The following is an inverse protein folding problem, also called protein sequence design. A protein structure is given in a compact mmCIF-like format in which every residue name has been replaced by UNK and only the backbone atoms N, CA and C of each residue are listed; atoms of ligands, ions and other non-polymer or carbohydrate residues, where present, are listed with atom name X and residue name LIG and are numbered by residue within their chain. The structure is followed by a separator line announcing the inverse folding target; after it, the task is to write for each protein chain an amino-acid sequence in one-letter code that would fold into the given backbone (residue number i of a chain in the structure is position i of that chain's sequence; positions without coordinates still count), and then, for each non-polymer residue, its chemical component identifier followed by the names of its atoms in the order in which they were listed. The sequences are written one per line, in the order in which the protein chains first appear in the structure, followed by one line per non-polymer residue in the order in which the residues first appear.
data_IF_398978716659
#
_entry.id   IF_398978716659
#
_cell.length_a   1.000
_cell.length_b   1.000
_cell.length_c   1.000
_cell.angle_alpha   90.00
_cell.angle_beta   90.00
_cell.angle_gamma   90.00
#
_symmetry.space_group_name_H-M   'P 1'
#
loop_
_entity.id
_entity.type
_entity.pdbx_description
1 polymer ?
#
# COMPACT_ATOMS: atom_id res chain seq x y z
N UNK A 1 -2.88 -12.37 -21.46
CA UNK A 1 -2.78 -11.28 -21.06
C UNK A 1 -4.14 -10.82 -20.62
N UNK A 2 -4.69 -10.66 -19.29
CA UNK A 2 -6.12 -11.56 -18.64
C UNK A 2 -6.30 -9.40 -18.32
N UNK A 3 -6.97 -8.78 -18.86
CA UNK A 3 -7.63 -7.48 -18.13
C UNK A 3 -8.97 -7.61 -17.51
N UNK A 4 -8.83 -7.05 -16.51
CA UNK A 4 -10.55 -7.36 -15.32
C UNK A 4 -10.77 -6.57 -14.36
N UNK A 5 -11.77 -5.91 -13.65
CA UNK A 5 -12.23 -5.38 -12.83
C UNK A 5 -11.84 -6.21 -11.68
N UNK A 6 -11.30 -4.97 -10.72
CA UNK A 6 -10.88 -6.05 -9.03
C UNK A 6 -10.66 -5.15 -8.35
N UNK A 7 -11.27 -5.29 -6.77
CA UNK A 7 -10.90 -4.57 -5.72
C UNK A 7 -9.68 -4.54 -5.27
N UNK A 8 -9.72 -3.59 -4.42
CA UNK A 8 -7.99 -3.74 -3.91
C UNK A 8 -7.97 -4.70 -2.41
N UNK A 9 -8.88 -4.86 -2.13
CA UNK A 9 -8.87 -6.69 -1.19
C UNK A 9 -9.11 -7.99 -2.10
N UNK A 10 -8.95 -7.60 -3.60
CA UNK A 10 -9.13 -8.80 -4.10
C UNK A 10 -7.17 -8.92 -4.63
N UNK A 11 -6.58 -7.61 -4.88
CA UNK A 11 -5.27 -7.45 -5.61
C UNK A 11 -4.32 -8.17 -3.97
N UNK A 12 -4.82 -7.47 -2.59
CA UNK A 12 -3.93 -7.59 -1.53
C UNK A 12 -5.05 -9.50 -0.72
N UNK A 13 -4.81 -10.19 -1.38
CA UNK A 13 -5.67 -11.35 -0.99
C UNK A 13 -5.20 -12.27 -0.13
N UNK A 14 -4.76 -11.51 0.88
CA UNK A 14 -3.83 -12.69 1.74
C UNK A 14 -2.74 -13.94 1.59
N UNK A 15 -3.01 -14.38 0.32
CA UNK A 15 -1.92 -15.31 0.08
C UNK A 15 -1.29 -14.94 -1.26
N UNK A 16 -1.43 -13.66 -1.60
CA UNK A 16 -0.86 -13.28 -2.59
C UNK A 16 0.41 -11.77 -2.54
N UNK A 17 2.01 -12.29 -2.63
CA UNK A 17 2.99 -11.42 -2.93
C UNK A 17 3.01 -10.72 -3.79
N UNK A 18 2.67 -9.39 -3.91
CA UNK A 18 2.81 -8.38 -4.79
C UNK A 18 4.71 -8.17 -4.35
N UNK A 19 5.10 -8.21 -5.58
CA UNK A 19 6.48 -7.78 -5.21
C UNK A 19 7.19 -6.58 -6.07
N UNK A 20 7.74 -5.33 -5.81
CA UNK A 20 8.03 -4.10 -6.82
C UNK A 20 9.85 -4.86 -6.96
N UNK A 21 9.68 -5.08 -8.47
CA UNK A 21 11.06 -5.15 -8.84
C UNK A 21 12.38 -4.12 -8.19
N UNK A 22 13.40 -4.37 -8.32
CA UNK A 22 14.79 -3.88 -7.85
C UNK A 22 15.38 -2.67 -9.37
N UNK A 23 14.23 -2.79 -10.19
CA UNK A 23 14.90 -2.11 -11.29
C UNK A 23 13.98 -0.81 -11.39
N UNK A 24 12.53 -1.52 -10.97
CA UNK A 24 11.77 -0.25 -10.52
C UNK A 24 12.18 1.37 -9.95
N UNK A 25 11.73 2.60 -10.41
CA UNK A 25 12.22 3.43 -9.39
C UNK A 25 11.64 3.67 -8.11
N UNK A 26 12.82 4.51 -7.22
CA UNK A 26 12.43 4.54 -5.97
C UNK A 26 10.79 5.19 -5.63
N UNK A 27 9.80 5.42 -4.45
CA UNK A 27 8.72 5.65 -4.31
C UNK A 27 9.34 7.56 -4.50
N UNK A 28 8.26 8.25 -5.43
CA UNK A 28 8.52 9.07 -5.45
C UNK A 28 7.68 10.60 -5.15
N UNK A 29 6.28 9.95 -5.38
CA UNK A 29 5.27 10.49 -5.25
C UNK A 29 5.08 11.60 -3.72
N UNK A 30 4.74 12.81 -3.96
CA UNK A 30 4.69 14.17 -3.08
C UNK A 30 3.45 14.51 -2.75
N UNK A 31 3.78 15.58 -2.08
CA UNK A 31 2.05 16.37 -1.61
C UNK A 31 1.29 16.08 -2.80
N UNK A 32 1.45 17.06 -3.93
CA UNK A 32 0.62 16.96 -4.81
C UNK A 32 -0.09 16.05 -4.77
N UNK A 33 0.99 14.69 -5.40
CA UNK A 33 -0.47 13.66 -5.52
C UNK A 33 -0.85 13.09 -4.41
N UNK A 34 -0.39 13.06 -3.06
CA UNK A 34 -1.31 13.14 -2.10
C UNK A 34 -2.66 13.59 -1.44
N UNK A 35 -2.22 15.04 -1.57
CA UNK A 35 -3.77 15.71 -2.07
C UNK A 35 -4.79 15.33 -2.80
N UNK A 36 -4.31 15.18 -3.83
CA UNK A 36 -5.08 14.30 -5.03
C UNK A 36 -5.94 13.29 -4.68
N UNK A 37 -4.75 12.33 -4.34
CA UNK A 37 -5.07 10.91 -3.46
C UNK A 37 -6.37 11.03 -2.40
N UNK A 38 -6.13 11.77 -1.56
CA UNK A 38 -7.11 12.25 -0.33
C UNK A 38 -8.22 12.45 -0.76
N UNK A 39 -8.19 13.40 -2.22
CA UNK A 39 -9.32 14.03 -2.29
C UNK A 39 -10.07 13.06 -3.37
N UNK A 40 -9.70 12.11 -4.14
CA UNK A 40 -10.67 10.80 -3.96
C UNK A 40 -10.61 10.03 -3.65
N UNK A 41 -9.97 9.58 -1.98
CA UNK A 41 -10.56 8.80 -0.96
C UNK A 41 -11.49 9.30 -0.05
N UNK A 42 -11.46 10.91 -0.13
CA UNK A 42 -12.93 11.75 0.24
C UNK A 42 -14.77 11.48 -0.48
N UNK A 43 -13.87 11.62 -1.69
CA UNK A 43 -15.00 11.85 -2.76
C UNK A 43 -15.62 10.36 -2.91
N UNK A 44 -14.96 9.54 -2.81
CA UNK A 44 -15.84 8.07 -2.66
C UNK A 44 -16.21 7.53 -1.50
N UNK A 45 -15.74 8.07 -0.43
CA UNK A 45 -16.47 7.62 1.06
C UNK A 45 -17.73 9.51 1.10
N UNK A 46 -17.73 10.63 0.60
CA UNK A 46 -18.61 11.19 0.51
C UNK A 46 -20.14 10.40 -0.14
N UNK A 47 -19.40 10.19 -1.87
CA UNK A 47 -20.79 9.17 -2.74
C UNK A 47 -20.91 8.21 -2.89
N UNK A 48 -20.43 7.02 -1.85
CA UNK A 48 -20.72 5.74 -1.72
C UNK A 48 -20.72 5.05 -3.23
N UNK A 49 -19.75 5.42 -3.89
CA UNK A 49 -19.30 4.85 -5.26
C UNK A 49 -18.83 4.08 -5.43
N UNK A 50 -18.52 3.25 -6.63
CA UNK A 50 -17.25 2.60 -7.12
C UNK A 50 -16.35 3.63 -7.79
N UNK A 51 -15.00 3.78 -7.21
CA UNK A 51 -13.98 4.81 -8.29
C UNK A 51 -12.62 4.14 -8.83
N UNK A 52 -12.74 4.34 -9.36
CA UNK A 52 -11.69 3.76 -10.79
C UNK A 52 -10.21 4.11 -10.23
N UNK A 53 -9.41 3.64 -9.24
CA UNK A 53 -7.78 4.06 -9.01
C UNK A 53 -7.04 4.18 -9.86
N UNK A 54 -7.37 3.76 -10.91
CA UNK A 54 -6.14 3.39 -12.02
C UNK A 54 -5.94 2.07 -12.43
N UNK A 55 -5.13 1.79 -13.46
CA UNK A 55 -4.79 0.44 -13.88
C UNK A 55 -3.40 -0.35 -13.00
N UNK A 56 -3.61 -1.24 -13.10
CA UNK A 56 -2.33 -2.02 -12.17
C UNK A 56 -1.91 -3.19 -13.37
N UNK A 57 -0.31 -3.20 -13.97
CA UNK A 57 0.23 -4.49 -14.27
C UNK A 57 0.77 -5.30 -13.65
N UNK A 58 0.03 -6.35 -13.49
CA UNK A 58 1.00 -7.36 -12.27
C UNK A 58 1.21 -9.17 -13.67
N UNK A 59 2.87 -9.11 -13.08
CA UNK A 59 3.09 -10.21 -14.21
C UNK A 59 3.35 -11.20 -13.18
N UNK A 60 2.83 -12.51 -13.03
CA UNK A 60 3.21 -13.97 -12.91
C UNK A 60 4.57 -13.77 -12.50
N UNK A 61 5.57 -13.98 -11.27
CA UNK A 61 6.61 -14.22 -10.99
C UNK A 61 6.87 -16.07 -11.85
N UNK A 62 8.43 -16.18 -12.54
CA UNK A 62 8.31 -17.17 -12.78
C UNK A 62 9.31 -18.44 -11.45
N UNK A 63 8.13 -19.31 -11.75
CA UNK A 63 8.25 -20.29 -10.57
C UNK A 63 9.94 -20.70 -10.29
N UNK A 64 10.92 -20.26 -9.88
CA UNK A 64 12.39 -20.49 -9.90
C UNK A 64 12.92 -20.65 -8.58
N UNK A 65 11.55 -20.61 -7.39
CA UNK A 65 12.30 -20.66 -5.98
C UNK A 65 10.88 -21.45 -5.33
N UNK A 66 10.88 -22.29 -5.00
CA UNK A 66 9.99 -23.08 -3.72
C UNK A 66 10.58 -22.84 -2.64
N UNK A 67 11.24 -22.13 -2.20
CA UNK A 67 11.16 -22.13 -0.60
C UNK A 67 10.26 -20.70 -0.18
N UNK A 68 9.42 -20.12 -0.90
CA UNK A 68 8.79 -19.14 -0.21
C UNK A 68 7.52 -19.70 0.80
N UNK A 69 6.90 -19.78 1.97
CA UNK A 69 6.05 -19.86 2.08
C UNK A 69 4.66 -19.30 1.78
N UNK A 70 4.66 -18.36 0.71
CA UNK A 70 3.86 -17.92 -0.27
C UNK A 70 3.63 -18.57 -1.17
N UNK A 71 1.62 -18.61 -1.39
CA UNK A 71 1.43 -19.65 -2.41
C UNK A 71 1.25 -18.63 -3.72
N UNK A 72 1.64 -17.50 -3.71
CA UNK A 72 1.66 -16.88 -5.04
C UNK A 72 2.43 -15.89 -5.28
N UNK A 73 3.22 -15.33 -6.02
CA UNK A 73 4.15 -13.90 -5.78
C UNK A 73 3.77 -13.36 -7.14
N UNK A 74 3.70 -11.83 -7.68
CA UNK A 74 3.57 -11.34 -8.65
C UNK A 74 4.59 -10.01 -8.50
N UNK A 75 4.45 -9.60 -9.61
CA UNK A 75 5.77 -9.05 -9.89
C UNK A 75 4.78 -7.39 -10.00
N UNK A 76 5.15 -6.15 -10.01
CA UNK A 76 4.60 -5.16 -9.98
C UNK A 76 5.13 -4.78 -11.39
N UNK A 77 4.69 -4.69 -12.27
CA UNK A 77 4.85 -3.97 -13.87
C UNK A 77 4.56 -2.32 -13.97
N UNK A 78 3.62 -1.89 -13.47
CA UNK A 78 2.87 -0.73 -13.64
C UNK A 78 2.22 -0.50 -12.00
N UNK A 79 1.93 0.87 -11.72
CA UNK A 79 1.11 1.20 -10.38
C UNK A 79 1.79 0.67 -9.07
N UNK A 80 2.97 0.75 -8.83
CA UNK A 80 4.15 0.64 -7.83
C UNK A 80 3.14 2.10 -7.01
N UNK A 81 3.25 3.06 -7.88
CA UNK A 81 3.53 4.43 -6.85
C UNK A 81 2.34 4.74 -5.92
N UNK A 82 0.89 4.12 -6.83
CA UNK A 82 -0.59 3.95 -6.23
C UNK A 82 -0.61 2.77 -5.08
N UNK A 83 -0.18 1.45 -4.93
CA UNK A 83 0.30 0.76 -4.32
C UNK A 83 0.86 0.82 -3.71
N UNK A 84 2.11 1.37 -3.43
CA UNK A 84 2.57 1.83 -2.14
C UNK A 84 1.69 2.88 -1.31
N UNK A 85 1.43 4.11 -1.99
CA UNK A 85 0.69 5.43 -1.20
C UNK A 85 -0.39 4.58 -0.95
N UNK A 86 -1.60 4.01 -1.15
CA UNK A 86 -2.88 3.14 -0.76
C UNK A 86 -2.23 2.24 0.49
N UNK A 87 -1.43 1.78 0.90
CA UNK A 87 -0.67 0.29 1.97
C UNK A 87 -0.53 1.76 3.00
N UNK A 88 0.46 2.64 2.99
CA UNK A 88 0.76 3.56 3.35
C UNK A 88 -0.39 4.68 4.21
N UNK A 89 -1.60 4.84 3.22
CA UNK A 89 -2.64 5.38 3.24
C UNK A 89 -3.40 4.71 4.92
N UNK A 90 -3.69 3.13 4.32
CA UNK A 90 -4.30 2.86 5.04
C UNK A 90 -3.71 2.47 6.06
N UNK A 91 -2.48 2.20 6.12
CA UNK A 91 -1.85 2.15 7.54
C UNK A 91 -2.06 3.29 8.79
N UNK A 92 -1.85 4.45 7.84
CA UNK A 92 -2.11 5.65 8.44
C UNK A 92 -3.45 5.58 9.16
N UNK A 93 -4.15 5.53 9.03
CA UNK A 93 -5.62 5.60 8.59
C UNK A 93 -6.13 4.76 10.06
N UNK A 94 -5.68 3.20 10.01
CA UNK A 94 -5.55 2.38 11.05
C UNK A 94 -4.40 2.53 12.51
N UNK A 95 -3.92 3.28 12.08
CA UNK A 95 -2.59 3.67 13.02
C UNK A 95 -3.65 4.71 13.94
N UNK A 96 -3.86 6.07 13.57
CA UNK A 96 -5.07 6.86 14.21
C UNK A 96 -6.06 6.15 14.84
N UNK A 97 -6.65 5.50 14.00
CA UNK A 97 -8.35 5.38 14.63
C UNK A 97 -8.06 4.05 15.86
N UNK A 98 -6.67 3.77 16.27
CA UNK A 98 -6.44 2.28 16.71
C UNK A 98 -6.91 1.23 16.36
N UNK A 99 -6.91 1.21 15.09
CA UNK A 99 -7.84 0.09 14.23
C UNK A 99 -6.96 -0.89 12.97
N UNK A 100 -5.23 -1.08 13.86
CA UNK A 100 -3.97 -1.85 13.69
C UNK A 100 -4.43 -3.35 12.67
N UNK A 101 -5.64 -4.07 13.78
CA UNK A 101 -6.00 -5.46 13.16
C UNK A 101 -6.78 -5.50 11.83
N UNK A 102 -7.15 -4.38 11.64
CA UNK A 102 -7.78 -4.60 10.08
C UNK A 102 -6.58 -4.09 8.78
N UNK A 103 -5.71 -3.51 9.56
CA UNK A 103 -4.58 -3.14 8.17
C UNK A 103 -3.93 -4.65 8.45
N UNK A 104 -3.54 -5.19 9.36
CA UNK A 104 -3.08 -6.73 9.37
C UNK A 104 -3.93 -7.99 8.91
N UNK A 105 -5.06 -7.65 8.42
CA UNK A 105 -6.17 -8.62 8.05
C UNK A 105 -6.04 -8.51 6.53
N UNK A 106 -5.92 -7.58 6.00
CA UNK A 106 -6.52 -6.95 4.72
C UNK A 106 -4.45 -7.04 4.13
N UNK A 107 -3.70 -6.51 5.01
CA UNK A 107 -2.41 -6.13 3.97
C UNK A 107 -1.24 -7.05 4.55
N UNK A 108 -1.35 -7.98 5.64
CA UNK A 108 -0.24 -9.17 6.11
C UNK A 108 -0.96 -10.03 5.92
N UNK A 109 0.59 -10.93 5.49
CA UNK A 109 0.52 -12.61 5.13
C UNK A 109 0.16 -13.49 6.02
N UNK A 110 -0.15 -14.66 5.70
CA UNK A 110 -0.06 -15.76 7.01
C UNK A 110 1.60 -15.90 7.74
N UNK A 111 2.74 -15.41 6.48
CA UNK A 111 3.81 -15.34 6.72
C UNK A 111 4.28 -14.50 7.93
N UNK A 112 3.10 -13.03 8.05
CA UNK A 112 3.56 -11.72 9.15
C UNK A 112 4.19 -10.98 7.86
N UNK A 113 4.59 -11.26 7.24
CA UNK A 113 4.68 -10.15 6.04
C UNK A 113 4.07 -9.12 5.15
N UNK A 114 4.26 -7.93 5.19
CA UNK A 114 3.32 -7.44 4.13
C UNK A 114 3.03 -7.99 2.63
N UNK A 115 2.19 -7.75 2.42
CA UNK A 115 1.59 -8.44 1.16
C UNK A 115 2.30 -7.79 -0.30
N UNK A 116 2.71 -6.69 0.36
CA UNK A 116 3.70 -5.59 -0.94
C UNK A 116 5.27 -5.31 -0.11
N UNK A 117 5.59 -6.00 -1.14
CA UNK A 117 7.43 -6.15 -0.78
C UNK A 117 8.06 -4.91 -1.64
N UNK A 118 8.61 -3.79 -1.52
CA UNK A 118 9.55 -2.94 -1.93
C UNK A 118 11.14 -3.56 -2.18
N UNK A 119 11.24 -2.81 -3.11
CA UNK A 119 12.99 -3.13 -3.95
C UNK A 119 13.89 -2.29 -2.65
N UNK A 120 15.08 -2.56 -3.34
CA UNK A 120 16.00 -2.03 -1.89
C UNK A 120 16.36 -0.72 -1.39
N UNK A 121 15.48 0.36 -2.37
CA UNK A 121 16.03 1.76 -1.56
C UNK A 121 14.84 2.38 -0.93
N UNK A 122 13.52 1.71 -1.10
CA UNK A 122 12.37 1.97 -0.29
C UNK A 122 12.08 0.86 0.90
N UNK A 123 12.85 -0.01 0.47
CA UNK A 123 12.50 -1.20 1.43
C UNK A 123 12.44 -0.95 2.96
N UNK A 124 13.43 -0.63 3.78
CA UNK A 124 13.75 -0.16 4.88
C UNK A 124 13.09 0.55 5.48
N UNK A 125 12.86 2.17 5.10
CA UNK A 125 11.22 3.22 5.78
C UNK A 125 10.25 2.34 5.49
N UNK A 126 9.76 1.59 4.31
CA UNK A 126 8.41 0.93 3.99
C UNK A 126 8.14 -0.24 4.90
N UNK A 127 9.24 -1.14 5.57
CA UNK A 127 9.02 -2.04 6.89
C UNK A 127 9.01 -1.02 8.23
N UNK A 128 9.67 -0.11 8.03
CA UNK A 128 9.48 0.75 9.20
C UNK A 128 7.44 1.39 9.73
N UNK A 129 7.27 1.92 8.36
CA UNK A 129 5.88 2.10 8.56
C UNK A 129 4.89 1.27 8.41
N UNK A 130 5.09 0.22 8.10
CA UNK A 130 4.12 -1.39 8.18
C UNK A 130 3.96 -1.76 9.70
N UNK A 131 5.15 -1.59 10.26
CA UNK A 131 5.38 -1.85 11.54
C UNK A 131 5.25 -1.02 12.65
N UNK A 132 4.93 0.66 12.24
CA UNK A 132 4.11 1.41 12.99
C UNK A 132 2.92 0.93 14.03
N UNK A 133 2.68 1.31 15.43
CA UNK A 133 1.82 0.52 16.26
C UNK A 133 0.75 1.92 16.87
N UNK A 134 1.42 3.63 16.26
CA UNK A 134 0.64 4.61 17.06
C UNK A 134 0.79 5.16 16.38
N UNK A 135 0.18 6.54 16.01
CA UNK A 135 -0.08 7.69 15.25
C UNK A 135 1.19 8.61 15.48
N UNK A 136 2.05 8.30 16.33
CA UNK A 136 3.36 9.36 15.79
C UNK A 136 3.94 9.24 14.55
N UNK A 137 4.89 10.55 14.37
CA UNK A 137 5.04 10.91 13.26
C UNK A 137 6.75 9.93 13.35
N UNK A 138 6.93 9.89 12.10
CA UNK A 138 7.98 8.88 11.97
C UNK A 138 9.21 9.45 11.55
N UNK A 139 10.42 9.30 11.96
CA UNK A 139 11.99 9.98 11.97
C UNK A 139 12.13 9.70 10.56
N UNK A 140 12.51 10.81 9.44
CA UNK A 140 12.98 10.22 8.36
C UNK A 140 12.79 11.31 7.33
N UNK A 141 13.57 11.22 6.22
CA UNK A 141 13.55 12.15 5.14
C UNK A 141 12.95 11.25 3.77
N UNK A 142 12.70 10.31 3.95
CA UNK A 142 12.44 9.53 2.16
C UNK A 142 11.04 10.43 1.94
N UNK A 143 10.26 10.14 0.84
CA UNK A 143 8.91 10.18 0.35
C UNK A 143 8.14 9.38 0.92
N UNK A 144 8.57 7.83 1.66
CA UNK A 144 7.75 6.95 2.57
C UNK A 144 7.22 7.60 3.37
N UNK A 145 8.32 8.03 4.32
CA UNK A 145 8.06 8.37 5.69
C UNK A 145 7.01 9.89 5.87
N UNK A 146 7.60 10.91 4.51
CA UNK A 146 6.81 11.66 4.20
C UNK A 146 5.80 11.72 4.22
N UNK A 147 5.36 10.87 3.17
CA UNK A 147 3.71 10.45 2.82
C UNK A 147 2.96 9.61 4.34
N UNK A 148 3.63 8.68 4.93
CA UNK A 148 3.21 8.61 6.11
C UNK A 148 2.85 9.31 7.11
N UNK A 149 4.10 10.75 7.60
CA UNK A 149 3.09 11.76 8.37
C UNK A 149 2.64 12.48 8.03
N UNK A 150 2.38 12.62 6.76
CA UNK A 150 1.69 13.50 5.66
C UNK A 150 0.37 13.34 6.00
N UNK A 151 -0.56 12.01 5.85
CA UNK A 151 -2.00 11.66 5.91
C UNK A 151 -2.58 11.70 7.48
N UNK A 152 -2.12 11.38 8.23
CA UNK A 152 -2.85 11.49 9.80
C UNK A 152 -3.15 12.90 10.18
N UNK A 153 -2.31 14.12 9.76
CA UNK A 153 -2.42 15.35 9.67
C UNK A 153 -3.47 15.69 8.64
N UNK A 154 -3.80 15.70 7.68
CA UNK A 154 -4.57 16.39 6.64
C UNK A 154 -5.66 15.69 6.18
N UNK A 155 -6.10 14.44 6.80
CA UNK A 155 -7.69 13.62 7.00
C UNK A 155 -7.95 14.02 8.24
N UNK A 156 -8.24 15.16 8.56
CA UNK A 156 -8.92 15.07 9.70
C UNK A 156 -10.85 14.48 9.95
N UNK A 157 -11.38 14.35 8.89
CA UNK A 157 -12.55 13.97 8.29
C UNK A 157 -13.03 13.19 7.99
N UNK A 158 -12.09 12.05 7.70
CA UNK A 158 -12.27 10.77 7.29
C UNK A 158 -12.37 9.82 8.23
N UNK A 159 -13.43 9.92 8.64
CA UNK A 159 -14.06 8.48 9.91
C UNK A 159 -14.24 7.11 8.90
N UNK A 160 -13.44 5.91 9.18
CA UNK A 160 -13.37 5.06 8.64
C UNK A 160 -15.19 4.18 9.33
N UNK A 161 -15.67 3.94 8.64
CA UNK A 161 -17.19 3.04 9.28
C UNK A 161 -17.23 2.04 9.74
#
# INVERSE_FOLDING_TARGET
MDAGKSTISSVFNGSRLLEIPFYQRAYVWGEEQWERFLGDMEFVTASKRPYFLGSIILKQASSGNTWSEVSEVRTVIDGQQRLTTMVIFFKALCAKNGTNNLFERDFVLETEDVALRHGKYDRQDFEKVVKATGCEPLEGSSAIIRAYNYFPVSYTHLTLP
#
